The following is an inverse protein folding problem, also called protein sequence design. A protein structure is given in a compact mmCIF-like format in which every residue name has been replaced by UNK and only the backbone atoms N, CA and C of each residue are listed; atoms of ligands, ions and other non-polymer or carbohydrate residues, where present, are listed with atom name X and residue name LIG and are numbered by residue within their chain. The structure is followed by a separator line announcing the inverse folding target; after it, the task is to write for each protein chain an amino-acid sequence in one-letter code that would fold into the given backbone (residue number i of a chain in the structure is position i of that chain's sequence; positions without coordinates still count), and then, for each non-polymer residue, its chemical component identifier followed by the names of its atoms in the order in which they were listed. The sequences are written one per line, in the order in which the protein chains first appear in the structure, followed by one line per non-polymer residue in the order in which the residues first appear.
data_IF_395895647794
#
_entry.id   IF_395895647794
#
_cell.length_a   1.000
_cell.length_b   1.000
_cell.length_c   1.000
_cell.angle_alpha   90.00
_cell.angle_beta   90.00
_cell.angle_gamma   90.00
#
_symmetry.space_group_name_H-M   'P 1'
#
loop_
_entity.id
_entity.type
_entity.pdbx_description
1 polymer ?
#
# COMPACT_ATOMS: atom_id res chain seq x y z
N UNK A 1 -17.93 -56.07 -9.04
CA UNK A 1 -16.00 -55.57 -8.37
C UNK A 1 -15.89 -54.53 -9.39
N UNK A 2 -16.52 -53.44 -8.40
CA UNK A 2 -15.90 -52.14 -8.84
C UNK A 2 -14.78 -51.69 -7.92
N UNK A 3 -14.19 -51.41 -8.78
CA UNK A 3 -12.67 -50.66 -8.30
C UNK A 3 -12.84 -49.13 -7.91
N UNK A 4 -13.06 -48.83 -6.83
CA UNK A 4 -13.08 -47.39 -5.92
C UNK A 4 -11.73 -46.76 -5.71
N UNK A 5 -11.54 -45.32 -6.93
CA UNK A 5 -10.72 -45.24 -7.15
C UNK A 5 -10.55 -43.67 -6.11
N UNK A 6 -9.42 -44.02 -5.21
CA UNK A 6 -9.15 -43.40 -3.81
C UNK A 6 -8.95 -41.81 -4.49
N UNK A 7 -9.32 -40.89 -4.07
CA UNK A 7 -9.08 -39.19 -4.03
C UNK A 7 -7.68 -39.23 -4.18
N UNK A 8 -7.08 -38.20 -4.58
CA UNK A 8 -5.78 -38.30 -4.72
C UNK A 8 -5.26 -37.12 -3.31
N UNK A 9 -4.53 -37.79 -2.84
CA UNK A 9 -3.83 -37.23 -1.50
C UNK A 9 -3.50 -35.96 -1.00
N UNK A 10 -4.03 -34.93 -0.43
CA UNK A 10 -3.32 -33.61 -0.60
C UNK A 10 -2.01 -33.68 -0.64
N UNK A 11 -1.26 -32.27 -1.04
CA UNK A 11 -0.13 -31.95 -1.03
C UNK A 11 0.45 -31.68 0.33
N UNK A 12 1.62 -32.51 0.82
CA UNK A 12 2.21 -32.13 2.34
C UNK A 12 2.10 -30.24 2.62
N UNK A 13 2.41 -30.28 3.85
CA UNK A 13 2.12 -28.63 4.21
C UNK A 13 3.34 -27.99 3.63
N UNK A 14 3.49 -26.77 3.16
CA UNK A 14 4.76 -26.04 2.53
C UNK A 14 5.97 -25.70 3.71
N UNK A 15 6.74 -26.94 4.07
CA UNK A 15 8.20 -26.32 5.14
C UNK A 15 9.01 -25.74 3.80
N UNK A 16 8.92 -26.07 2.64
CA UNK A 16 10.18 -25.21 1.57
C UNK A 16 9.79 -24.35 1.36
N UNK A 17 8.78 -23.26 1.50
CA UNK A 17 8.47 -22.31 0.76
C UNK A 17 8.22 -20.80 1.64
N UNK A 18 8.31 -20.84 2.98
CA UNK A 18 8.07 -20.18 3.90
C UNK A 18 9.43 -19.02 3.97
N UNK A 19 10.43 -19.13 3.58
CA UNK A 19 11.28 -17.68 3.36
C UNK A 19 11.52 -17.11 2.42
N UNK A 20 11.27 -17.80 0.95
CA UNK A 20 10.85 -17.13 0.03
C UNK A 20 9.40 -15.88 -0.38
N UNK A 21 8.62 -16.55 0.17
CA UNK A 21 7.54 -15.75 0.46
C UNK A 21 7.68 -14.53 1.72
N UNK A 22 7.93 -15.02 2.72
CA UNK A 22 8.27 -13.97 4.05
C UNK A 22 9.24 -12.76 2.98
N UNK A 23 10.29 -13.14 2.52
CA UNK A 23 10.94 -12.17 2.02
C UNK A 23 9.82 -11.20 0.93
N UNK A 24 9.57 -11.97 -0.26
CA UNK A 24 8.54 -11.37 -0.90
C UNK A 24 7.72 -9.94 -0.16
N UNK A 25 6.53 -11.14 0.99
CA UNK A 25 5.94 -9.93 1.62
C UNK A 25 6.68 -9.20 2.29
N UNK A 26 7.81 -9.36 3.27
CA UNK A 26 8.75 -7.94 3.33
C UNK A 26 8.74 -7.10 2.60
N UNK A 27 9.36 -7.15 1.08
CA UNK A 27 9.62 -6.03 0.56
C UNK A 27 7.95 -5.40 0.05
N UNK A 28 6.99 -5.94 -0.13
CA UNK A 28 5.61 -5.32 -0.42
C UNK A 28 5.89 -4.07 0.81
N UNK A 29 5.91 -4.51 1.88
CA UNK A 29 4.89 -3.71 3.06
C UNK A 29 5.89 -2.89 3.55
N UNK A 30 7.29 -2.91 2.83
CA UNK A 30 8.59 -1.81 3.40
C UNK A 30 7.69 -0.34 2.77
N UNK A 31 7.74 -0.22 1.49
CA UNK A 31 6.77 0.90 0.84
C UNK A 31 5.15 1.54 1.95
N UNK A 32 4.95 0.19 2.10
CA UNK A 32 3.47 0.54 2.80
C UNK A 32 3.79 0.98 4.26
N UNK A 33 4.69 0.71 4.75
CA UNK A 33 5.40 1.26 5.76
C UNK A 33 5.88 2.48 5.94
N UNK A 34 6.60 3.04 4.95
CA UNK A 34 7.17 4.18 4.68
C UNK A 34 6.23 5.18 4.41
N UNK A 35 5.04 4.77 3.39
CA UNK A 35 3.82 5.79 3.73
C UNK A 35 3.33 6.25 4.43
N UNK A 36 2.61 4.85 5.56
CA UNK A 36 2.23 5.06 6.64
C UNK A 36 2.80 6.17 7.39
N UNK A 37 3.96 5.85 8.21
CA UNK A 37 4.66 6.61 8.80
C UNK A 37 5.11 8.01 8.03
N UNK A 38 4.93 8.08 6.94
CA UNK A 38 5.28 9.64 6.45
C UNK A 38 4.02 10.51 6.72
N UNK A 39 2.75 10.15 6.67
CA UNK A 39 1.26 10.37 6.66
C UNK A 39 0.80 10.29 8.08
N UNK A 40 1.44 9.63 9.40
CA UNK A 40 1.42 9.64 10.92
C UNK A 40 -0.18 8.77 11.06
N UNK A 41 0.02 7.53 9.96
CA UNK A 41 -0.68 6.24 10.53
C UNK A 41 -0.27 5.65 11.35
N UNK A 42 -0.81 5.53 12.27
CA UNK A 42 -0.40 4.62 13.38
C UNK A 42 -0.72 2.99 12.94
N UNK A 43 0.70 2.25 13.43
CA UNK A 43 0.43 0.71 13.29
C UNK A 43 -0.66 -0.06 13.60
N UNK A 44 -1.69 0.43 14.47
CA UNK A 44 -2.33 0.28 14.92
C UNK A 44 -3.37 -0.03 13.88
N UNK A 45 -3.73 1.05 13.09
CA UNK A 45 -4.98 1.46 12.24
C UNK A 45 -4.06 0.03 10.89
N UNK A 46 -3.24 -0.01 10.83
CA UNK A 46 -2.81 -0.51 9.16
C UNK A 46 -2.70 -2.01 9.61
N UNK A 47 -2.37 -2.54 11.16
CA UNK A 47 -2.99 -3.58 11.78
C UNK A 47 -4.05 -3.78 11.83
N UNK A 48 -4.78 -3.25 11.78
CA UNK A 48 -6.64 -3.32 11.64
C UNK A 48 -6.97 -3.82 10.10
N UNK A 49 -6.42 -3.35 9.60
CA UNK A 49 -6.70 -3.07 8.35
C UNK A 49 -5.82 -4.56 7.57
N UNK A 50 -5.04 -5.20 7.93
CA UNK A 50 -4.46 -6.45 7.26
C UNK A 50 -5.54 -7.62 7.89
N UNK A 51 -5.98 -7.46 9.32
CA UNK A 51 -6.32 -7.93 9.89
C UNK A 51 -8.00 -8.63 9.34
N UNK A 52 -8.55 -7.35 8.38
CA UNK A 52 -9.66 -7.53 7.87
C UNK A 52 -9.32 -8.25 6.63
N UNK A 53 -8.67 -7.83 5.98
CA UNK A 53 -7.78 -8.46 4.45
C UNK A 53 -7.94 -10.03 5.01
N UNK A 54 -7.21 -10.54 6.14
CA UNK A 54 -6.92 -11.87 6.13
C UNK A 54 -7.84 -12.43 6.19
N UNK A 55 -9.09 -12.01 7.34
CA UNK A 55 -10.32 -12.53 7.18
C UNK A 55 -11.22 -12.54 6.50
N UNK A 56 -11.17 -11.76 5.53
CA UNK A 56 -11.87 -11.32 4.31
C UNK A 56 -11.01 -12.73 2.91
N UNK A 57 -9.86 -12.72 3.34
CA UNK A 57 -9.30 -13.87 2.15
C UNK A 57 -9.53 -15.24 2.33
N UNK A 58 -9.26 -15.58 3.22
CA UNK A 58 -9.90 -17.09 4.77
C UNK A 58 -11.74 -17.13 4.63
N UNK A 59 -12.13 -16.06 4.55
CA UNK A 59 -13.73 -16.12 4.27
C UNK A 59 -13.75 -16.41 2.89
N UNK A 60 -13.13 -16.23 2.02
CA UNK A 60 -13.58 -16.20 0.52
C UNK A 60 -12.79 -17.96 0.24
N UNK A 61 -11.84 -18.31 0.70
CA UNK A 61 -11.31 -19.80 0.46
C UNK A 61 -11.86 -20.51 1.01
N UNK A 62 -13.66 -20.35 2.07
CA UNK A 62 -13.86 -21.76 2.37
C UNK A 62 -15.06 -21.70 1.27
N UNK A 63 -15.69 -23.13 1.16
CA UNK A 63 -16.81 -23.47 0.33
C UNK A 63 -17.98 -22.52 0.92
N UNK A 64 -18.91 -22.21 -0.29
CA UNK A 64 -19.77 -21.70 0.62
C UNK A 64 -21.26 -22.69 1.39
N UNK A 65 -20.84 -23.70 1.86
CA UNK A 65 -21.80 -25.12 2.46
C UNK A 65 -20.79 -24.93 3.93
N UNK A 66 -19.90 -24.21 4.42
CA UNK A 66 -19.17 -23.44 5.53
C UNK A 66 -20.50 -23.26 6.82
N UNK A 67 -21.69 -22.28 6.45
CA UNK A 67 -22.88 -21.99 7.48
C UNK A 67 -21.82 -21.62 8.58
N UNK A 68 -22.93 -22.15 9.80
CA UNK A 68 -22.58 -21.75 11.26
C UNK A 68 -21.09 -22.19 11.76
N UNK A 69 -20.21 -22.66 10.58
CA UNK A 69 -18.51 -22.88 11.29
C UNK A 69 -17.55 -22.41 10.77
N UNK A 70 -18.12 -20.99 9.64
CA UNK A 70 -17.64 -19.85 9.61
C UNK A 70 -16.14 -19.69 10.35
N UNK A 71 -16.76 -18.97 11.07
CA UNK A 71 -16.17 -18.13 12.23
C UNK A 71 -14.71 -18.92 12.70
N UNK A 72 -15.23 -20.27 12.95
CA UNK A 72 -14.00 -21.36 13.65
C UNK A 72 -13.08 -21.80 12.53
N UNK A 73 -13.54 -21.76 11.32
CA UNK A 73 -12.77 -21.79 10.05
C UNK A 73 -11.94 -20.51 10.08
N UNK A 74 -12.26 -19.82 9.73
CA UNK A 74 -11.73 -18.54 9.48
C UNK A 74 -10.54 -18.56 10.38
N UNK A 75 -10.93 -18.45 11.72
CA UNK A 75 -10.19 -18.42 13.52
C UNK A 75 -9.01 -19.73 13.20
N UNK A 76 -9.36 -20.30 12.81
CA UNK A 76 -7.80 -21.85 12.62
C UNK A 76 -7.40 -21.11 11.11
N UNK A 77 -7.98 -20.75 10.26
CA UNK A 77 -6.96 -20.34 9.26
C UNK A 77 -5.79 -19.18 9.30
N UNK A 78 -6.45 -18.10 9.76
CA UNK A 78 -5.95 -16.76 10.21
C UNK A 78 -4.79 -16.73 11.34
N UNK A 79 -5.10 -17.57 12.63
CA UNK A 79 -5.03 -17.49 14.03
C UNK A 79 -5.05 -16.41 14.36
N UNK A 80 -6.23 -15.85 14.30
CA UNK A 80 -6.80 -15.19 14.84
C UNK A 80 -7.94 -15.80 15.82
N UNK A 81 -7.98 -14.81 16.92
CA UNK A 81 -9.62 -15.38 18.08
C UNK A 81 -10.55 -15.34 17.17
N UNK A 82 -11.68 -16.24 17.70
CA UNK A 82 -12.92 -16.33 17.27
C UNK A 82 -13.31 -15.02 17.72
N UNK A 83 -13.97 -14.37 18.86
CA UNK A 83 -14.10 -13.05 19.43
C UNK A 83 -13.65 -11.91 17.97
N UNK A 84 -12.09 -11.91 17.68
CA UNK A 84 -11.95 -11.45 16.57
C UNK A 84 -12.57 -11.32 15.23
N UNK A 85 -12.43 -12.53 15.07
CA UNK A 85 -13.38 -12.53 13.81
C UNK A 85 -14.46 -12.71 13.48
N UNK A 86 -15.41 -12.68 14.53
CA UNK A 86 -16.99 -12.24 14.62
C UNK A 86 -16.87 -10.99 14.62
N UNK A 87 -15.96 -10.50 15.26
CA UNK A 87 -16.48 -8.72 15.33
C UNK A 87 -16.20 -8.06 13.65
N UNK A 88 -15.00 -8.96 12.90
CA UNK A 88 -14.78 -8.50 11.67
C UNK A 88 -15.58 -9.03 10.67
N UNK A 89 -16.06 -9.83 10.74
CA UNK A 89 -17.32 -10.85 10.14
C UNK A 89 -18.27 -9.87 10.07
N UNK A 90 -18.95 -9.37 11.19
CA UNK A 90 -20.07 -8.78 11.77
C UNK A 90 -19.72 -7.25 11.24
N UNK A 91 -18.92 -6.89 11.10
CA UNK A 91 -18.40 -5.39 10.80
C UNK A 91 -18.67 -5.53 9.05
N UNK A 92 -19.05 -6.82 8.79
CA UNK A 92 -19.69 -6.70 7.13
C UNK A 92 -18.64 -6.86 5.85
N UNK A 93 -17.14 -6.87 6.34
CA UNK A 93 -16.07 -6.82 5.69
C UNK A 93 -16.29 -5.86 4.75
N UNK A 94 -17.49 -4.52 4.74
CA UNK A 94 -17.09 -3.53 4.33
C UNK A 94 -15.76 -3.05 4.69
N UNK A 95 -14.96 -2.98 3.79
CA UNK A 95 -13.62 -2.06 4.28
C UNK A 95 -14.10 -0.34 4.12
N UNK A 96 -15.12 -0.10 4.34
CA UNK A 96 -15.65 1.21 4.49
C UNK A 96 -15.03 1.95 5.69
N UNK A 97 -13.68 1.67 5.93
CA UNK A 97 -12.83 2.31 7.30
C UNK A 97 -12.66 1.63 8.21
N UNK A 98 -11.09 1.03 8.40
CA UNK A 98 -11.01 0.76 9.55
C UNK A 98 -12.44 0.84 10.79
N UNK A 99 -12.24 0.08 12.12
CA UNK A 99 -12.95 0.46 13.18
C UNK A 99 -12.03 1.53 13.62
N UNK A 100 -13.15 2.73 14.67
CA UNK A 100 -11.90 3.88 14.77
C UNK A 100 -10.97 3.18 15.82
N UNK A 101 -9.95 4.01 14.52
CA UNK A 101 -8.32 3.94 15.36
C UNK A 101 -8.28 4.95 16.15
N UNK A 102 -8.09 4.24 17.51
CA UNK A 102 -7.71 5.50 18.64
C UNK A 102 -6.03 6.32 17.54
N UNK A 103 -6.20 7.93 17.36
CA UNK A 103 -5.60 8.38 16.64
C UNK A 103 -4.40 8.45 17.33
N UNK A 104 -3.03 7.98 16.67
CA UNK A 104 -2.16 8.60 17.30
C UNK A 104 -1.88 9.75 18.06
N UNK A 105 -0.78 9.18 19.40
CA UNK A 105 -0.56 10.58 20.15
C UNK A 105 -0.61 12.41 19.61
N UNK A 106 0.37 12.09 19.07
CA UNK A 106 0.62 13.43 18.15
C UNK A 106 -1.06 13.90 17.63
N UNK A 107 -1.49 13.27 16.62
CA UNK A 107 -2.90 13.39 16.22
C UNK A 107 -3.76 13.91 17.53
N UNK A 108 -4.25 13.72 18.44
CA UNK A 108 -4.69 13.51 19.14
C UNK A 108 -4.55 14.93 20.24
N UNK A 109 -2.96 15.00 20.16
CA UNK A 109 -2.60 16.72 20.89
C UNK A 109 -3.13 17.63 19.62
N UNK A 110 -2.69 17.70 18.68
CA UNK A 110 -3.35 17.93 17.31
C UNK A 110 -4.82 18.66 17.50
N UNK A 111 -5.60 17.33 17.46
CA UNK A 111 -7.15 17.82 17.54
C UNK A 111 -7.61 18.33 18.74
N UNK A 112 -7.13 18.15 19.97
CA UNK A 112 -7.32 18.75 21.38
C UNK A 112 -6.86 20.48 21.28
N UNK A 113 -5.69 20.68 20.25
CA UNK A 113 -5.47 22.05 20.67
C UNK A 113 -6.47 22.96 19.67
N UNK A 114 -6.68 22.34 18.04
CA UNK A 114 -7.66 23.10 17.69
C UNK A 114 -9.15 23.14 17.82
N UNK A 115 -9.64 22.05 18.95
CA UNK A 115 -10.76 21.95 19.51
C UNK A 115 -10.85 22.64 20.90
N UNK A 116 -10.12 23.01 21.48
CA UNK A 116 -10.41 23.52 23.03
C UNK A 116 -10.33 24.82 23.09
N UNK A 117 -11.10 25.86 23.34
CA UNK A 117 -11.51 27.19 23.31
C UNK A 117 -10.53 27.95 24.02
N UNK A 118 -10.06 27.37 25.42
CA UNK A 118 -8.58 27.86 25.84
C UNK A 118 -7.74 28.07 25.26
N UNK A 119 -7.63 27.49 24.58
CA UNK A 119 -6.26 27.81 23.23
C UNK A 119 -6.47 28.23 22.05
N UNK A 120 -7.72 28.99 21.64
CA UNK A 120 -8.11 29.98 21.11
C UNK A 120 -7.66 31.28 21.08
N UNK A 121 -7.49 32.34 20.01
CA UNK A 121 -6.80 33.01 20.04
C UNK A 121 -8.78 34.42 19.58
N UNK A 122 -8.97 35.54 20.16
CA UNK A 122 -10.02 36.25 19.94
C UNK A 122 -10.89 36.06 18.83
N UNK A 123 -9.84 35.51 17.52
CA UNK A 123 -10.83 35.10 16.62
C UNK A 123 -10.79 34.09 16.53
N UNK A 124 -10.96 33.12 17.30
CA UNK A 124 -10.96 31.64 17.14
C UNK A 124 -10.26 30.98 16.85
N UNK A 125 -9.30 31.30 16.43
CA UNK A 125 -7.43 30.63 15.62
C UNK A 125 -7.11 30.07 17.07
N UNK A 126 -6.11 28.64 16.65
CA UNK A 126 -5.71 28.20 17.51
C UNK A 126 -4.33 29.17 17.84
N UNK A 127 -4.05 29.53 19.32
CA UNK A 127 -2.94 30.84 19.42
C UNK A 127 -1.79 29.79 19.53
N UNK A 128 -0.60 30.32 19.37
CA UNK A 128 0.47 29.76 19.24
C UNK A 128 0.77 29.90 21.20
N UNK A 129 1.64 28.75 21.29
CA UNK A 129 1.78 28.09 22.85
C UNK A 129 3.07 27.97 22.90
N UNK A 130 3.78 28.74 24.08
CA UNK A 130 5.09 28.77 24.50
C UNK A 130 5.03 27.28 24.88
N UNK A 131 6.66 26.61 23.90
CA UNK A 131 7.20 25.23 24.12
C UNK A 131 7.20 24.35 25.54
N UNK A 132 7.34 25.73 26.66
CA UNK A 132 7.28 24.48 28.00
C UNK A 132 6.50 25.96 28.98
N UNK A 133 6.36 25.21 30.33
CA UNK A 133 5.89 25.68 31.23
C UNK A 133 4.54 25.61 31.79
N UNK A 134 4.02 26.21 32.64
CA UNK A 134 2.57 26.11 33.00
C UNK A 134 1.52 26.30 31.32
N UNK A 135 0.27 25.71 32.41
CA UNK A 135 -0.68 26.03 31.18
C UNK A 135 -1.32 27.21 31.18
N UNK A 136 -1.53 27.91 29.77
CA UNK A 136 -1.71 27.73 28.74
C UNK A 136 0.07 27.05 27.94
N UNK A 137 0.84 25.99 27.71
CA UNK A 137 1.59 26.12 27.63
C UNK A 137 1.62 24.89 25.98
N UNK A 138 2.37 24.42 25.55
CA UNK A 138 2.67 22.90 24.51
C UNK A 138 2.84 22.03 25.14
N UNK A 139 3.84 22.06 26.47
CA UNK A 139 3.78 20.98 27.48
C UNK A 139 2.93 20.71 28.04
N UNK A 140 2.33 21.14 28.68
CA UNK A 140 1.06 21.20 29.65
C UNK A 140 -0.06 20.90 28.33
N UNK A 141 -0.14 20.86 27.06
CA UNK A 141 -1.54 20.34 26.00
C UNK A 141 -1.42 18.58 26.08
N UNK A 142 0.44 18.72 25.84
CA UNK A 142 0.96 17.45 25.72
C UNK A 142 0.77 16.14 26.31
N UNK A 143 1.15 16.67 27.95
CA UNK A 143 0.67 16.11 29.06
C UNK A 143 -0.54 15.66 29.47
N UNK A 144 -1.70 16.86 28.71
CA UNK A 144 -3.34 16.57 29.44
C UNK A 144 -3.57 15.40 27.93
N UNK A 145 -2.83 14.77 26.74
CA UNK A 145 -3.48 13.69 26.30
C UNK A 145 -2.53 12.98 26.49
N UNK A 146 -1.31 12.60 27.06
CA UNK A 146 -0.59 11.74 27.63
C UNK A 146 0.67 11.95 28.41
N UNK A 147 0.51 10.83 29.00
CA UNK A 147 1.97 10.57 30.43
C UNK A 147 2.99 9.29 29.57
N UNK A 148 2.78 8.86 28.71
CA UNK A 148 3.46 8.09 28.08
C UNK A 148 4.70 8.08 27.08
N UNK A 149 4.25 9.02 26.39
CA UNK A 149 5.25 10.19 25.84
C UNK A 149 5.71 11.19 25.91
N UNK A 150 7.25 11.57 26.24
CA UNK A 150 7.45 13.25 26.21
C UNK A 150 6.95 13.99 25.24
N UNK A 151 6.52 15.26 26.30
CA UNK A 151 6.07 16.64 25.12
C UNK A 151 7.14 17.02 24.44
N UNK A 152 8.61 16.46 24.55
CA UNK A 152 9.53 17.10 23.06
C UNK A 152 8.87 15.81 21.59
N UNK A 153 8.96 14.72 21.92
CA UNK A 153 8.81 13.88 20.99
C UNK A 153 7.62 14.04 20.50
N UNK A 154 7.05 14.36 20.98
CA UNK A 154 5.17 14.81 20.03
C UNK A 154 5.52 16.10 19.48
N UNK A 155 6.16 17.55 19.85
CA UNK A 155 6.33 18.26 19.42
C UNK A 155 7.39 17.90 17.92
N UNK A 156 8.41 17.24 18.18
CA UNK A 156 9.38 16.57 17.36
C UNK A 156 8.51 16.14 15.97
N UNK A 157 7.48 14.73 16.11
CA UNK A 157 6.37 14.29 15.62
C UNK A 157 5.66 15.09 14.92
N UNK A 158 4.73 16.17 15.35
CA UNK A 158 4.07 17.38 15.18
C UNK A 158 4.94 18.39 14.07
N UNK A 159 5.93 18.66 13.92
CA UNK A 159 6.84 19.37 12.70
C UNK A 159 7.32 18.55 11.71
N UNK A 160 7.85 17.24 12.26
CA UNK A 160 7.74 16.42 10.68
C UNK A 160 6.57 16.30 10.15
N UNK A 161 5.30 15.86 10.53
CA UNK A 161 4.04 15.80 9.90
C UNK A 161 3.93 16.92 8.94
N UNK A 162 4.86 18.16 9.20
CA UNK A 162 4.17 19.67 9.10
C UNK A 162 2.67 20.13 9.35
N UNK A 163 2.61 20.11 10.67
CA UNK A 163 1.40 20.36 11.27
C UNK A 163 1.98 21.28 12.65
N UNK A 164 2.78 21.80 13.03
CA UNK A 164 3.44 22.21 13.86
C UNK A 164 4.80 23.25 13.45
N UNK A 165 5.40 24.22 13.94
CA UNK A 165 6.72 24.88 13.28
C UNK A 165 6.78 25.31 14.99
N UNK A 166 8.28 25.30 15.66
CA UNK A 166 8.47 25.79 16.45
C UNK A 166 9.01 27.35 16.30
N UNK A 167 9.30 28.64 16.35
CA UNK A 167 9.43 29.94 15.93
C UNK A 167 10.09 30.47 17.67
N UNK A 168 11.49 30.17 17.76
CA UNK A 168 12.30 30.50 19.03
C UNK A 168 11.79 29.76 19.79
N UNK A 169 10.83 30.54 20.87
CA UNK A 169 10.16 29.20 21.91
C UNK A 169 8.74 28.81 21.79
N UNK A 170 8.03 29.18 21.04
CA UNK A 170 6.41 29.56 20.83
C UNK A 170 6.15 28.08 20.04
N UNK A 171 4.97 27.67 19.92
CA UNK A 171 4.91 26.16 18.91
C UNK A 171 3.80 26.75 18.43
N UNK A 172 3.83 26.91 17.57
CA UNK A 172 2.42 27.50 16.09
C UNK A 172 1.59 26.65 15.06
N UNK A 173 0.65 26.35 15.02
CA UNK A 173 0.18 25.51 13.83
C UNK A 173 0.10 26.28 12.66
N UNK A 174 0.54 24.83 11.66
CA UNK A 174 0.79 25.39 10.50
C UNK A 174 -0.02 25.15 9.44
N UNK A 175 -1.39 24.36 9.94
CA UNK A 175 -2.38 23.66 8.88
C UNK A 175 -3.58 23.60 9.80
N UNK A 176 -4.87 23.76 9.51
CA UNK A 176 -5.93 23.79 9.99
C UNK A 176 -6.97 22.70 9.92
N UNK A 177 -6.14 21.82 9.39
CA UNK A 177 -6.50 20.11 9.10
C UNK A 177 -5.35 19.37 8.81
N UNK A 178 -5.49 18.06 9.62
CA UNK A 178 -4.83 16.68 8.81
C UNK A 178 -5.52 16.36 7.66
N UNK A 179 -6.69 16.75 6.95
CA UNK A 179 -7.34 16.42 5.96
C UNK A 179 -6.14 16.64 4.89
N UNK A 180 -5.72 15.23 4.45
CA UNK A 180 -5.06 14.85 2.51
C UNK A 180 -5.69 16.15 2.32
N UNK A 181 -5.30 17.35 1.06
CA UNK A 181 -6.02 18.07 -0.01
C UNK A 181 -6.61 16.72 -1.25
N UNK A 182 -7.62 17.75 -1.94
CA UNK A 182 -7.49 16.41 -2.56
C UNK A 182 -7.51 15.91 -3.62
N UNK A 183 -5.88 16.57 -4.15
CA UNK A 183 -5.18 16.21 -4.84
C UNK A 183 -4.28 14.79 -4.33
N UNK A 184 -4.18 14.57 -2.95
CA UNK A 184 -4.22 13.37 -1.85
C UNK A 184 -4.54 12.39 -1.63
N UNK A 185 -6.25 13.10 -1.96
CA UNK A 185 -6.94 11.88 -2.00
C UNK A 185 -7.05 11.24 -3.08
N UNK A 186 -6.71 11.92 -4.23
CA UNK A 186 -6.77 11.15 -5.82
C UNK A 186 -5.34 10.26 -5.85
N UNK A 187 -4.26 10.83 -5.61
CA UNK A 187 -3.23 9.82 -5.50
C UNK A 187 -3.00 9.17 -4.74
N UNK A 188 -3.83 8.61 -3.31
CA UNK A 188 -4.14 7.56 -2.91
C UNK A 188 -5.05 6.56 -3.43
N UNK A 189 -6.51 7.29 -4.01
CA UNK A 189 -7.09 6.12 -5.10
C UNK A 189 -6.49 5.87 -5.91
N UNK A 190 -5.81 6.49 -6.63
CA UNK A 190 -4.82 5.62 -7.83
C UNK A 190 -3.65 5.00 -7.41
N UNK A 191 -2.93 5.15 -6.34
CA UNK A 191 -2.25 4.63 -6.00
C UNK A 191 -2.89 2.89 -5.63
N UNK A 192 -4.05 3.41 -4.53
CA UNK A 192 -4.48 2.03 -4.25
C UNK A 192 -4.92 1.18 -5.59
N UNK A 193 -5.42 1.66 -6.24
CA UNK A 193 -6.10 1.02 -7.41
C UNK A 193 -4.98 0.10 -8.56
N UNK A 194 -4.16 1.43 -8.60
CA UNK A 194 -3.20 0.54 -10.03
C UNK A 194 -2.34 -0.49 -9.51
N UNK A 195 -1.78 -0.14 -7.56
CA UNK A 195 -0.63 -1.38 -7.48
C UNK A 195 -1.60 -2.21 -6.61
N UNK A 196 -2.79 -2.05 -6.22
CA UNK A 196 -3.95 -3.28 -5.93
C UNK A 196 -3.99 -4.63 -7.05
N UNK A 197 -4.10 -3.75 -8.69
CA UNK A 197 -4.38 -4.69 -9.28
C UNK A 197 -3.65 -5.18 -10.19
N UNK A 198 -2.31 -4.31 -9.70
CA UNK A 198 -0.70 -5.15 -10.50
C UNK A 198 -0.55 -6.23 -9.75
N UNK A 199 -0.64 -5.72 -7.79
CA UNK A 199 -0.58 -7.01 -7.30
C UNK A 199 -1.50 -7.96 -7.06
N UNK A 200 -2.75 -8.19 -7.88
CA UNK A 200 -3.77 -8.91 -7.81
C UNK A 200 -3.21 -9.98 -9.02
N UNK A 201 -2.65 -9.16 -10.17
CA UNK A 201 -2.15 -10.27 -10.89
C UNK A 201 -1.40 -11.17 -10.47
N UNK A 202 -0.01 -10.38 -10.38
CA UNK A 202 0.96 -10.83 -9.78
C UNK A 202 1.08 -12.22 -9.06
N UNK A 203 -0.04 -12.23 -7.46
CA UNK A 203 -0.52 -13.00 -6.82
C UNK A 203 -1.47 -14.63 -7.72
N UNK A 204 -2.28 -13.90 -8.68
CA UNK A 204 -2.79 -14.94 -9.24
C UNK A 204 -1.81 -15.71 -10.19
N UNK A 205 -0.77 -15.08 -10.68
CA UNK A 205 0.31 -16.18 -11.31
C UNK A 205 1.17 -16.97 -10.40
N UNK A 206 1.38 -16.79 -9.09
CA UNK A 206 1.87 -17.24 -8.25
C UNK A 206 1.19 -17.90 -7.82
N UNK A 207 0.24 -17.95 -7.36
CA UNK A 207 -1.16 -19.13 -7.22
C UNK A 207 -1.28 -20.05 -8.46
N UNK A 208 -0.90 -20.01 -9.67
CA UNK A 208 -1.43 -20.87 -10.91
C UNK A 208 -2.37 -20.21 -11.38
N UNK A 209 -3.42 -19.59 -11.36
CA UNK A 209 -4.60 -19.26 -12.16
C UNK A 209 -4.34 -19.21 -13.61
N UNK A 210 -5.35 -19.89 -14.05
CA UNK A 210 -5.25 -19.61 -15.53
C UNK A 210 -6.59 -19.06 -15.93
N UNK A 211 -6.48 -18.45 -17.17
CA UNK A 211 -4.94 -18.08 -17.87
C UNK A 211 -4.33 -17.05 -16.81
N UNK A 212 -2.97 -16.96 -17.25
CA UNK A 212 -2.10 -16.32 -16.49
C UNK A 212 -2.36 -14.49 -16.70
N UNK A 213 -1.73 -13.50 -16.07
CA UNK A 213 -1.76 -12.72 -16.49
C UNK A 213 -0.50 -11.51 -17.09
N UNK A 214 -0.70 -11.08 -18.00
CA UNK A 214 0.42 -10.45 -18.29
C UNK A 214 1.03 -9.85 -17.08
N UNK A 215 2.44 -10.22 -16.62
CA UNK A 215 3.15 -9.31 -15.75
C UNK A 215 5.10 -9.62 -16.35
N UNK A 216 5.38 -8.49 -17.02
CA UNK A 216 6.59 -8.52 -17.37
C UNK A 216 7.48 -7.02 -16.87
N UNK A 217 8.60 -7.33 -16.81
CA UNK A 217 9.80 -5.85 -16.48
C UNK A 217 10.66 -6.21 -16.89
N UNK A 218 11.42 -4.88 -17.30
CA UNK A 218 12.85 -4.88 -17.89
C UNK A 218 13.56 -3.83 -17.10
N UNK A 219 14.65 -4.59 -16.68
CA UNK A 219 15.72 -4.03 -15.63
C UNK A 219 16.86 -3.60 -16.66
N UNK A 220 17.75 -2.64 -16.21
CA UNK A 220 18.94 -1.99 -16.59
C UNK A 220 19.76 -1.64 -15.20
N UNK A 221 21.06 -2.21 -14.82
CA UNK A 221 22.17 -1.59 -14.10
C UNK A 221 22.91 -0.76 -14.73
N UNK A 222 23.73 0.23 -13.23
CA UNK A 222 24.62 0.59 -14.08
C UNK A 222 24.38 1.63 -14.96
N UNK A 223 22.95 2.20 -14.66
CA UNK A 223 23.20 3.69 -15.52
C UNK A 223 23.19 4.85 -14.98
N UNK A 224 23.50 6.06 -15.74
CA UNK A 224 23.57 7.67 -14.89
C UNK A 224 22.88 8.56 -14.84
N UNK A 225 23.02 9.75 -13.82
CA UNK A 225 21.92 10.10 -13.44
C UNK A 225 20.97 10.67 -15.13
N UNK A 226 21.89 11.16 -15.94
CA UNK A 226 21.55 11.88 -17.13
C UNK A 226 20.68 10.94 -17.84
N UNK A 227 21.35 9.48 -18.01
CA UNK A 227 20.90 8.14 -18.82
C UNK A 227 19.22 8.05 -18.10
N UNK A 228 19.39 7.87 -17.17
CA UNK A 228 17.89 7.47 -16.12
C UNK A 228 16.66 9.21 -16.71
N UNK A 229 17.49 10.09 -16.18
CA UNK A 229 16.62 11.09 -17.26
C UNK A 229 16.17 11.32 -18.86
N UNK A 230 17.27 10.66 -19.36
CA UNK A 230 17.00 10.07 -21.00
C UNK A 230 15.87 9.27 -20.61
N UNK A 231 16.01 8.30 -20.25
CA UNK A 231 15.26 6.67 -20.40
C UNK A 231 13.57 6.92 -19.87
N UNK A 232 13.28 8.27 -18.54
CA UNK A 232 12.22 8.59 -18.48
C UNK A 232 11.06 9.22 -19.77
N UNK A 233 11.97 10.28 -20.71
CA UNK A 233 11.56 10.66 -21.81
C UNK A 233 11.11 9.36 -22.90
N UNK A 234 12.15 8.94 -23.24
CA UNK A 234 11.86 7.61 -23.82
C UNK A 234 10.85 6.43 -23.39
N UNK A 235 10.24 6.33 -22.11
CA UNK A 235 9.47 5.43 -21.34
C UNK A 235 8.01 6.54 -21.53
N UNK A 236 7.99 7.65 -21.63
CA UNK A 236 6.70 8.46 -21.93
C UNK A 236 6.50 8.34 -23.04
N UNK A 237 6.92 8.53 -23.80
CA UNK A 237 6.75 8.53 -25.19
C UNK A 237 6.31 7.13 -26.21
N UNK A 238 7.10 6.04 -25.53
CA UNK A 238 6.56 4.80 -25.72
C UNK A 238 5.23 4.38 -25.03
N UNK A 239 5.06 4.81 -23.99
CA UNK A 239 3.56 4.57 -23.19
C UNK A 239 2.34 5.50 -24.03
N UNK A 240 2.79 6.69 -24.79
CA UNK A 240 1.66 7.50 -25.52
C UNK A 240 1.63 6.40 -27.06
N UNK A 241 2.45 6.05 -27.48
CA UNK A 241 2.76 5.16 -28.41
C UNK A 241 1.58 3.83 -28.08
N UNK A 242 1.99 3.36 -27.30
CA UNK A 242 1.36 2.20 -26.62
C UNK A 242 -0.73 2.48 -26.27
N UNK A 243 -0.33 3.18 -25.56
CA UNK A 243 -2.17 4.20 -25.63
C UNK A 243 -3.02 4.66 -26.88
N UNK A 244 -1.84 5.47 -28.10
CA UNK A 244 -2.67 5.42 -29.30
C UNK A 244 -3.01 4.24 -29.90
N UNK A 245 -2.27 2.92 -30.03
CA UNK A 245 -2.33 1.71 -30.68
C UNK A 245 -3.85 1.21 -29.78
N UNK A 246 -3.46 1.43 -28.51
CA UNK A 246 -4.38 0.17 -27.16
C UNK A 246 -6.03 0.78 -27.77
N UNK A 247 -5.96 1.79 -27.11
CA UNK A 247 -7.36 2.54 -26.75
C UNK A 247 -8.16 2.37 -27.48
N UNK A 248 -7.98 2.55 -29.40
CA UNK A 248 -8.97 2.69 -30.32
C UNK A 248 -9.34 1.18 -30.29
N UNK A 249 -8.65 0.02 -29.94
CA UNK A 249 -8.80 -1.65 -30.26
C UNK A 249 -9.51 -2.06 -29.25
N UNK A 250 -9.38 -1.41 -27.73
CA UNK A 250 -10.42 -1.91 -26.62
C UNK A 250 -11.83 -1.27 -27.18
N UNK A 251 -11.56 0.08 -27.58
CA UNK A 251 -13.40 0.55 -27.65
C UNK A 251 -14.09 -0.21 -28.97
N UNK A 252 -13.73 -0.74 -29.90
CA UNK A 252 -13.95 -1.57 -30.95
C UNK A 252 -14.19 -3.24 -29.70
N UNK A 253 -13.85 -3.46 -29.00
CA UNK A 253 -14.09 -4.34 -28.17
C UNK A 253 -15.44 -4.25 -27.28
N UNK A 254 -15.82 -2.92 -26.84
CA UNK A 254 -16.57 -2.71 -26.37
C UNK A 254 -17.36 -2.49 -27.25
N UNK A 255 -17.55 -1.68 -28.44
CA UNK A 255 -18.51 -1.61 -29.43
C UNK A 255 -19.35 -2.64 -29.49
N UNK A 256 -18.16 -3.82 -30.43
CA UNK A 256 -18.63 -5.57 -30.12
C UNK A 256 -19.55 -6.20 -29.23
N UNK A 257 -18.92 -5.89 -27.95
CA UNK A 257 -20.06 -6.45 -27.31
C UNK A 257 -21.20 -6.17 -26.94
N UNK A 258 -21.10 -4.68 -26.62
CA UNK A 258 -22.28 -3.44 -26.55
C UNK A 258 -23.47 -4.23 -28.19
N UNK A 259 -23.02 -4.64 -29.32
CA UNK A 259 -23.82 -4.68 -30.46
C UNK A 259 -23.95 -6.20 -30.36
N UNK A 260 -23.62 -6.97 -29.95
CA UNK A 260 -23.79 -8.65 -29.61
C UNK A 260 -24.67 -9.22 -28.36
N UNK A 261 -25.02 -8.18 -27.91
CA UNK A 261 -25.30 -7.80 -26.56
C UNK A 261 -25.30 -8.64 -25.59
N UNK A 262 -23.72 -8.82 -25.63
CA UNK A 262 -23.02 -9.85 -23.93
C UNK A 262 -22.67 -9.53 -23.08
N UNK A 263 -22.68 -10.12 -22.32
CA UNK A 263 -22.84 -10.08 -20.57
C UNK A 263 -20.74 -9.27 -20.56
N UNK A 264 -21.05 -7.56 -19.95
CA UNK A 264 -20.58 -6.62 -19.85
C UNK A 264 -20.14 -6.45 -17.92
N UNK A 265 -19.96 -7.51 -17.45
CA UNK A 265 -19.35 -7.65 -16.48
C UNK A 265 -17.95 -7.88 -15.81
N UNK A 266 -17.58 -7.81 -17.15
CA UNK A 266 -15.15 -8.01 -17.01
C UNK A 266 -14.84 -6.33 -17.10
N UNK A 267 -13.73 -5.77 -16.62
CA UNK A 267 -12.81 -5.33 -16.32
C UNK A 267 -11.60 -5.68 -16.83
N UNK A 268 -10.74 -4.80 -17.46
CA UNK A 268 -9.06 -4.62 -18.03
C UNK A 268 -8.67 -3.44 -17.66
N UNK A 269 -7.53 -3.57 -16.75
CA UNK A 269 -6.56 -2.62 -16.67
C UNK A 269 -5.08 -2.77 -17.17
N UNK A 270 -4.96 -2.02 -17.97
CA UNK A 270 -3.13 -2.21 -18.14
C UNK A 270 -2.74 -0.59 -17.78
N UNK A 271 -1.21 -0.70 -17.49
CA UNK A 271 -0.39 0.25 -16.51
C UNK A 271 1.02 -0.29 -16.68
N UNK A 272 1.75 0.85 -16.85
CA UNK A 272 2.92 1.46 -16.71
C UNK A 272 3.28 2.06 -15.80
N UNK A 273 4.86 1.24 -14.97
CA UNK A 273 5.51 2.16 -13.95
C UNK A 273 6.79 2.35 -14.32
N UNK A 274 7.97 3.16 -13.78
CA UNK A 274 8.81 3.26 -14.24
C UNK A 274 9.56 3.60 -12.69
N UNK A 275 10.56 2.92 -12.10
CA UNK A 275 11.09 3.10 -10.52
C UNK A 275 12.46 3.00 -11.18
N UNK A 276 13.71 3.95 -10.41
CA UNK A 276 14.74 3.90 -10.15
C UNK A 276 15.24 4.11 -8.98
N UNK A 277 16.51 3.48 -8.45
CA UNK A 277 16.95 3.86 -6.95
C UNK A 277 18.69 4.10 -7.57
N UNK A 278 19.52 4.82 -6.65
CA UNK A 278 20.75 4.11 -6.44
C UNK A 278 21.25 3.17 -6.25
N UNK A 279 22.27 2.21 -7.17
CA UNK A 279 22.58 0.96 -6.46
C UNK A 279 23.42 1.23 -5.58
N UNK A 280 22.67 0.47 -4.04
CA UNK A 280 23.02 0.21 -2.64
C UNK A 280 23.88 -1.08 -2.72
N UNK A 281 24.60 -1.52 -2.56
CA UNK A 281 25.19 -2.88 -2.29
C UNK A 281 23.82 -3.95 -2.32
N UNK A 282 24.16 -4.50 -3.76
CA UNK A 282 23.16 -5.31 -3.74
C UNK A 282 22.25 -6.49 -2.59
N UNK A 283 20.99 -6.01 -3.15
CA UNK A 283 20.39 -6.52 -2.47
C UNK A 283 20.28 -8.19 -2.10
N UNK A 284 20.28 -8.78 -0.82
CA UNK A 284 20.59 -10.52 -0.96
C UNK A 284 19.21 -11.03 -1.42
N UNK A 285 18.82 -10.53 -2.72
CA UNK A 285 17.18 -11.61 -2.56
C UNK A 285 17.72 -11.98 -3.91
N UNK A 286 17.31 -13.40 -3.95
CA UNK A 286 17.01 -14.19 -5.08
C UNK A 286 16.36 -13.65 -6.88
N UNK A 287 17.46 -13.25 -7.40
CA UNK A 287 16.84 -12.97 -8.92
C UNK A 287 15.66 -14.15 -9.09
N UNK A 288 14.38 -14.14 -9.54
CA UNK A 288 13.71 -14.60 -10.24
C UNK A 288 14.39 -15.47 -11.32
N UNK A 289 14.97 -16.84 -11.04
CA UNK A 289 15.55 -17.34 -12.49
C UNK A 289 15.29 -17.61 -13.97
N UNK A 290 13.59 -17.46 -13.52
CA UNK A 290 12.79 -18.43 -14.74
C UNK A 290 11.58 -17.32 -14.72
N UNK A 291 11.35 -16.24 -14.58
CA UNK A 291 10.50 -14.96 -15.13
C UNK A 291 11.41 -14.62 -16.61
N UNK A 292 10.85 -15.26 -17.88
CA UNK A 292 11.31 -14.28 -19.22
C UNK A 292 11.88 -12.77 -19.67
N UNK A 293 13.42 -12.64 -18.70
CA UNK A 293 13.57 -11.37 -19.28
C UNK A 293 14.55 -11.11 -20.35
N UNK A 294 13.70 -10.69 -20.92
CA UNK A 294 14.75 -10.83 -22.73
C UNK A 294 15.85 -9.40 -22.53
N UNK A 295 17.39 -10.01 -22.27
CA UNK A 295 17.92 -9.30 -21.63
C UNK A 295 18.57 -8.25 -22.53
N UNK A 296 18.73 -6.56 -22.92
CA UNK A 296 18.81 -5.98 -24.13
C UNK A 296 20.08 -6.22 -23.91
N UNK A 297 20.29 -6.78 -25.28
CA UNK A 297 22.17 -7.05 -25.95
C UNK A 297 22.74 -5.81 -25.72
N UNK A 298 23.85 -6.03 -25.28
CA UNK A 298 24.88 -5.05 -25.53
C UNK A 298 25.42 -4.87 -27.15
N UNK A 299 25.32 -4.00 -27.47
CA UNK A 299 25.74 -3.60 -28.90
C UNK A 299 27.29 -3.71 -28.57
N UNK A 300 27.72 -5.01 -29.13
CA UNK A 300 29.44 -4.87 -29.41
C UNK A 300 30.29 -3.36 -30.26
N UNK A 301 31.00 -2.95 -29.64
CA UNK A 301 31.30 -1.75 -29.87
C UNK A 301 32.07 -2.76 -31.50
N UNK A 302 32.43 -1.79 -32.52
CA UNK A 302 33.11 -2.20 -33.61
C UNK A 302 33.89 -2.11 -33.52
N UNK A 303 35.02 -2.96 -33.96
CA UNK A 303 36.83 -2.75 -33.46
C UNK A 303 37.23 -1.74 -34.25
N UNK A 304 38.18 -0.81 -34.13
CA UNK A 304 39.08 -0.11 -34.77
C UNK A 304 39.56 -0.98 -35.90
N UNK A 305 39.31 -0.27 -37.23
CA UNK A 305 40.05 -0.99 -38.62
C UNK A 305 41.73 -0.19 -38.50
N UNK A 306 42.32 -1.18 -38.37
CA UNK A 306 44.26 -1.04 -38.56
C UNK A 306 44.04 0.07 -40.40
N UNK A 307 45.08 0.91 -40.19
CA UNK A 307 45.42 1.50 -41.62
C UNK A 307 46.95 1.08 -41.03
#
# INVERSE_FOLDING_TARGET
MTDRAHPPKAPPPAEAGGAPLSGAIAALLRPIAELAVARGLPFAAVEALFKAAFVEAARRAQPESAGGRIVSRVATATGLTRREVTRLVDAGGQADGPAPVRPSPATQVFTRWRADPALRDRRGRPRALPRQGPAPSFEALARSVTQDVHPRSLLDELCRLGLAEVVVDEVRLLRESVVAGRDSERAFAFLGSNVGDHLRAGVANVLAAAPPHLEQAVFADELSTESIAAFREIAKAEWQALLAATVPKLQALIDADAKADRPRDQRVRIGLYTYHDAMSDPPAAPRPADVATTPVAKRRRPAPKDR
#
